data_IF_341962413542
#
_entry.id   IF_341962413542
#
_cell.length_a   1.000
_cell.length_b   1.000
_cell.length_c   1.000
_cell.angle_alpha   90.00
_cell.angle_beta   90.00
_cell.angle_gamma   90.00
#
_symmetry.space_group_name_H-M   'P 1'
#
loop_
_entity.id
_entity.type
_entity.pdbx_description
1 polymer ?
#
# COMPACT_ATOMS: atom_id res chain seq x y z
N UNK A 1 14.52 4.10 -20.25
CA UNK A 1 13.97 3.42 -19.28
C UNK A 1 13.36 4.01 -18.22
N UNK A 2 11.93 4.55 -18.36
CA UNK A 2 11.64 4.71 -16.54
C UNK A 2 11.93 3.98 -15.75
N UNK A 3 12.13 4.17 -14.67
CA UNK A 3 11.80 3.15 -13.25
C UNK A 3 10.51 3.70 -12.79
N UNK A 4 9.70 2.60 -12.77
CA UNK A 4 8.97 2.07 -12.02
C UNK A 4 9.43 1.86 -10.11
N UNK A 5 8.83 2.51 -9.33
CA UNK A 5 8.72 2.55 -7.90
C UNK A 5 7.44 2.12 -7.51
N UNK A 6 8.22 1.26 -6.52
CA UNK A 6 6.67 0.34 -6.00
C UNK A 6 6.94 0.82 -4.27
N UNK A 7 6.08 1.43 -3.59
CA UNK A 7 6.12 1.40 -2.54
C UNK A 7 4.98 0.51 -1.50
N UNK A 8 5.23 -0.65 -0.99
CA UNK A 8 4.85 -1.80 -0.45
C UNK A 8 4.59 -1.00 0.96
N UNK A 9 3.53 -0.95 1.64
CA UNK A 9 2.79 -0.28 2.96
C UNK A 9 2.10 -1.38 3.86
N UNK A 10 2.36 -1.48 4.70
CA UNK A 10 1.19 -2.71 5.70
C UNK A 10 0.35 -1.55 6.53
N UNK A 11 -0.62 -2.09 6.25
CA UNK A 11 -1.87 -1.29 6.78
C UNK A 11 -3.00 -2.02 7.62
N UNK A 12 -2.91 -1.69 8.86
CA UNK A 12 -4.43 -2.14 9.71
C UNK A 12 -5.59 -2.03 8.65
N UNK A 13 -6.17 -0.95 8.84
CA UNK A 13 -7.28 -1.12 7.80
C UNK A 13 -7.20 -0.31 5.89
N UNK A 14 -7.79 -1.42 5.26
CA UNK A 14 -7.33 -1.49 3.76
C UNK A 14 -8.36 -0.52 3.14
N UNK A 15 -9.76 -0.49 3.82
CA UNK A 15 -10.57 0.48 3.60
C UNK A 15 -10.34 1.87 3.56
N UNK A 16 -9.71 2.07 5.00
CA UNK A 16 -9.57 3.88 5.46
C UNK A 16 -8.17 4.21 4.52
N UNK A 17 -7.29 3.54 4.37
CA UNK A 17 -6.24 3.57 3.28
C UNK A 17 -6.61 3.89 2.09
N UNK A 18 -7.17 3.30 1.71
CA UNK A 18 -7.73 3.51 0.08
C UNK A 18 -8.48 4.85 0.13
N UNK A 19 -8.98 4.98 0.81
CA UNK A 19 -10.06 6.34 1.01
C UNK A 19 -9.27 7.10 1.08
N UNK A 20 -8.27 7.53 1.99
CA UNK A 20 -7.54 8.64 2.20
C UNK A 20 -6.40 8.62 1.42
N UNK A 21 -5.92 7.97 0.23
CA UNK A 21 -5.38 7.65 -0.79
C UNK A 21 -5.75 8.36 -2.06
N UNK A 22 -7.25 7.84 -1.95
CA UNK A 22 -8.17 8.44 -3.14
C UNK A 22 -8.78 9.54 -2.75
N UNK A 23 -8.47 10.17 -1.65
CA UNK A 23 -8.92 11.82 -1.66
C UNK A 23 -7.61 12.31 -1.83
N UNK A 24 -6.44 12.11 -1.78
CA UNK A 24 -5.17 12.55 -2.38
C UNK A 24 -5.21 12.33 -3.37
N UNK A 25 -6.03 12.29 -4.49
CA UNK A 25 -6.14 12.14 -6.09
C UNK A 25 -5.36 10.89 -6.04
N UNK A 26 -5.30 10.05 -5.96
CA UNK A 26 -4.35 8.47 -6.07
C UNK A 26 -5.45 8.06 -6.70
N UNK A 27 -5.24 7.25 -7.96
CA UNK A 27 -6.45 6.50 -8.44
C UNK A 27 -6.16 4.55 -8.40
N UNK A 28 -6.99 4.38 -7.71
CA UNK A 28 -7.11 2.84 -7.32
C UNK A 28 -6.98 2.01 -9.23
N UNK A 29 -5.91 0.93 -8.62
CA UNK A 29 -5.93 0.09 -10.25
C UNK A 29 -6.46 -1.01 -9.89
N UNK A 30 -7.55 -1.68 -10.60
CA UNK A 30 -8.39 -2.90 -10.12
C UNK A 30 -7.83 -3.70 -10.20
N UNK A 31 -6.82 -3.78 -11.39
CA UNK A 31 -5.81 -4.91 -11.65
C UNK A 31 -4.82 -5.87 -10.68
N UNK A 32 -4.81 -4.66 -9.75
CA UNK A 32 -4.11 -5.50 -8.68
C UNK A 32 -4.05 -4.71 -7.12
N UNK A 33 -5.70 -5.03 -7.00
CA UNK A 33 -6.33 -4.46 -6.04
C UNK A 33 -7.45 -5.95 -5.73
N UNK A 34 -6.84 -6.40 -4.44
CA UNK A 34 -7.81 -7.53 -4.02
C UNK A 34 -8.56 -7.12 -2.74
N UNK A 35 -9.00 -8.30 -2.40
CA UNK A 35 -9.50 -7.70 -0.48
C UNK A 35 -8.53 -7.69 0.79
N UNK A 36 -7.01 -8.16 0.35
CA UNK A 36 -6.15 -8.53 1.07
C UNK A 36 -4.76 -6.92 0.33
N UNK A 37 -4.77 -6.26 -0.43
CA UNK A 37 -4.02 -5.58 -0.89
C UNK A 37 -4.91 -4.35 -2.17
N UNK A 38 -4.35 -3.37 -1.57
CA UNK A 38 -5.03 -2.14 -2.99
C UNK A 38 -3.47 -1.26 -3.36
N UNK A 39 -3.74 -1.79 -4.86
CA UNK A 39 -2.99 -0.13 -6.13
C UNK A 39 -3.07 0.92 -6.13
N UNK A 40 -2.44 1.76 -5.76
CA UNK A 40 -2.78 3.34 -5.63
C UNK A 40 -1.77 3.70 -6.42
N UNK A 41 -2.02 4.25 -7.45
CA UNK A 41 -1.48 5.31 -8.80
C UNK A 41 -1.21 6.12 -8.54
N UNK A 42 0.07 7.16 -8.34
CA UNK A 42 -0.36 8.65 -8.11
C UNK A 42 0.62 9.34 -9.36
N UNK A 43 1.64 8.08 -10.08
CA UNK A 43 2.01 8.67 -11.55
C UNK A 43 2.24 7.46 -12.27
N UNK A 44 2.52 7.52 -13.69
CA UNK A 44 2.38 6.74 -14.34
C UNK A 44 4.16 5.65 -14.31
N UNK A 45 4.78 6.41 -12.99
CA UNK A 45 5.75 5.22 -12.27
C UNK A 45 5.97 5.23 -10.86
N UNK A 46 5.15 5.74 -10.57
CA UNK A 46 5.07 5.46 -8.80
C UNK A 46 3.51 5.36 -8.11
N UNK A 47 3.41 3.81 -7.88
CA UNK A 47 2.46 2.94 -6.85
C UNK A 47 3.04 3.02 -6.01
N UNK A 48 2.26 2.71 -5.10
CA UNK A 48 1.25 2.89 -3.60
C UNK A 48 0.81 1.55 -3.60
N UNK A 49 1.80 0.27 -3.15
CA UNK A 49 1.08 -1.09 -2.66
C UNK A 49 0.39 -1.21 -1.34
N UNK A 50 -0.68 -0.82 -1.01
CA UNK A 50 -1.02 -1.49 0.48
C UNK A 50 -1.31 -2.50 0.75
N UNK A 51 -0.90 -2.92 1.66
CA UNK A 51 -1.20 -4.39 2.08
C UNK A 51 -1.56 -4.77 3.46
N UNK A 52 -2.45 -5.49 3.85
CA UNK A 52 -3.23 -5.99 4.83
C UNK A 52 -1.69 -6.75 4.98
N UNK A 53 -1.66 -6.48 7.10
CA UNK A 53 -0.76 -7.18 7.90
C UNK A 53 -0.40 -9.08 7.29
N UNK A 54 -1.36 -9.45 6.96
CA UNK A 54 -1.39 -10.98 6.56
C UNK A 54 -1.16 -11.38 5.56
N UNK A 55 -1.20 -10.29 4.55
CA UNK A 55 -0.20 -10.58 3.08
C UNK A 55 0.70 -9.52 2.94
N UNK A 56 1.42 -8.81 3.76
CA UNK A 56 2.77 -8.34 4.42
C UNK A 56 3.53 -9.42 4.84
N UNK A 57 3.29 -10.25 5.95
CA UNK A 57 3.98 -11.31 6.26
C UNK A 57 4.49 -12.69 5.13
N UNK A 58 3.27 -12.36 4.34
CA UNK A 58 3.95 -13.59 3.45
C UNK A 58 5.20 -12.87 2.17
N UNK A 59 5.21 -11.37 2.09
CA UNK A 59 6.48 -10.77 1.63
C UNK A 59 7.90 -10.86 2.71
N UNK A 60 7.63 -10.65 3.71
CA UNK A 60 8.85 -10.92 4.84
C UNK A 60 8.59 -11.00 5.49
N UNK A 61 9.47 -11.67 6.29
CA UNK A 61 9.35 -12.18 8.07
C UNK A 61 10.07 -10.97 9.15
N UNK A 62 10.12 -9.61 8.64
CA UNK A 62 10.91 -8.42 9.13
C UNK A 62 9.56 -8.30 10.09
N UNK A 63 9.25 -7.86 11.71
CA UNK A 63 8.28 -7.30 12.08
C UNK A 63 7.83 -5.86 11.46
N UNK A 64 6.59 -5.93 11.76
CA UNK A 64 6.11 -4.59 11.32
C UNK A 64 6.33 -3.71 11.92
N UNK A 65 6.93 -2.15 11.82
CA UNK A 65 6.86 -1.55 12.86
C UNK A 65 5.76 -0.77 13.22
N UNK A 66 6.00 -0.60 15.00
CA UNK A 66 4.44 0.04 15.45
C UNK A 66 3.96 1.43 15.07
N UNK A 67 2.73 1.34 14.93
CA UNK A 67 1.84 2.19 14.38
C UNK A 67 2.62 3.77 15.78
N UNK A 68 3.22 3.71 16.73
CA UNK A 68 3.30 4.41 17.70
C UNK A 68 4.70 4.92 17.30
N UNK A 69 5.10 6.11 17.65
CA UNK A 69 6.72 6.47 17.14
C UNK A 69 7.32 6.19 18.31
N UNK A 70 7.99 5.42 18.28
CA UNK A 70 9.49 5.13 19.44
C UNK A 70 9.96 6.48 20.07
N UNK A 71 9.40 6.97 21.34
CA UNK A 71 9.91 7.82 21.66
C UNK A 71 11.42 7.91 22.38
#
# INVERSE_FOLDING_TARGET
MTRMIFVNMPVTDLGASMAFYQALGFENNPTFTDETAACMVWSETISVMLLTHDKWRTFTSRPIPPATPVR
#
